data_IF_193709575827
#
_entry.id   IF_193709575827
#
_cell.length_a   1.000
_cell.length_b   1.000
_cell.length_c   1.000
_cell.angle_alpha   90.00
_cell.angle_beta   90.00
_cell.angle_gamma   90.00
#
_symmetry.space_group_name_H-M   'P 1'
#
loop_
_entity.id
_entity.type
_entity.pdbx_description
1 polymer ?
#
# COMPACT_ATOMS: atom_id res chain seq x y z
N UNK A 1 11.65 13.68 -61.15
CA UNK A 1 11.58 14.11 -59.68
C UNK A 1 10.24 13.40 -59.26
N UNK A 2 10.51 12.65 -58.41
CA UNK A 2 9.57 11.12 -58.25
C UNK A 2 9.40 11.49 -56.48
N UNK A 3 8.35 12.21 -55.84
CA UNK A 3 8.34 12.09 -54.66
C UNK A 3 7.67 11.02 -54.13
N UNK A 4 8.63 10.16 -53.19
CA UNK A 4 7.77 8.79 -52.50
C UNK A 4 6.77 9.53 -51.71
N UNK A 5 5.90 8.59 -51.43
CA UNK A 5 4.47 8.86 -50.55
C UNK A 5 5.07 7.94 -49.31
N UNK A 6 4.74 8.30 -48.51
CA UNK A 6 5.32 7.65 -47.17
C UNK A 6 3.83 7.52 -46.53
N UNK A 7 3.62 6.23 -46.39
CA UNK A 7 2.19 6.34 -45.92
C UNK A 7 2.59 5.64 -44.45
N UNK A 8 1.31 6.42 -43.14
CA UNK A 8 1.00 6.94 -42.50
C UNK A 8 0.18 6.20 -41.93
N UNK A 9 -0.14 5.76 -40.47
CA UNK A 9 -1.25 5.40 -40.02
C UNK A 9 -2.18 6.40 -39.63
N UNK A 10 -4.03 5.71 -39.31
CA UNK A 10 -4.95 7.00 -38.97
C UNK A 10 -4.30 8.26 -38.22
N UNK A 11 -3.41 7.86 -37.05
CA UNK A 11 -3.10 8.32 -36.21
C UNK A 11 -1.55 9.67 -36.40
N UNK A 12 -1.20 9.45 -37.30
CA UNK A 12 -0.64 10.71 -37.94
C UNK A 12 1.08 10.09 -37.98
N UNK A 13 2.21 8.82 -37.70
CA UNK A 13 3.14 7.95 -37.78
C UNK A 13 3.72 7.56 -38.81
N UNK A 14 4.79 7.25 -38.67
CA UNK A 14 5.17 6.89 -40.31
C UNK A 14 5.22 5.67 -40.26
N UNK A 15 4.89 4.44 -41.05
CA UNK A 15 5.05 3.10 -40.24
C UNK A 15 6.53 2.66 -40.76
N UNK A 16 7.30 2.16 -40.38
CA UNK A 16 8.40 1.00 -40.32
C UNK A 16 8.67 0.38 -40.84
N UNK A 17 8.79 -0.42 -42.13
CA UNK A 17 9.02 -1.78 -42.40
C UNK A 17 9.83 -2.76 -41.84
N UNK A 18 9.46 -3.37 -40.90
CA UNK A 18 9.99 -4.50 -40.02
C UNK A 18 9.68 -5.91 -41.13
N UNK A 19 9.62 -6.08 -42.37
CA UNK A 19 9.23 -6.78 -43.16
C UNK A 19 10.02 -8.22 -43.11
N UNK A 20 10.22 -9.06 -41.95
CA UNK A 20 10.90 -10.73 -42.26
C UNK A 20 10.37 -11.23 -43.80
N UNK A 21 10.48 -11.73 -44.68
CA UNK A 21 10.08 -12.35 -45.69
C UNK A 21 9.75 -13.95 -44.97
N UNK A 22 8.58 -14.45 -45.48
CA UNK A 22 8.40 -15.72 -45.32
C UNK A 22 9.43 -16.65 -45.58
N UNK A 23 10.52 -16.21 -46.52
CA UNK A 23 11.61 -16.97 -46.84
C UNK A 23 12.45 -17.31 -46.04
N UNK A 24 12.80 -15.92 -44.69
CA UNK A 24 13.67 -15.96 -43.83
C UNK A 24 13.26 -16.78 -42.98
N UNK A 25 12.16 -16.75 -42.56
CA UNK A 25 10.92 -17.50 -41.20
C UNK A 25 11.27 -19.03 -41.57
N UNK A 26 11.26 -19.47 -42.99
CA UNK A 26 10.93 -20.61 -43.28
C UNK A 26 12.81 -21.23 -43.24
N UNK A 27 13.76 -20.63 -43.59
CA UNK A 27 15.49 -20.58 -43.39
C UNK A 27 15.91 -21.11 -42.03
N UNK A 28 15.08 -20.41 -41.11
CA UNK A 28 15.28 -20.72 -39.83
C UNK A 28 14.59 -21.31 -39.06
N UNK A 29 13.79 -22.25 -39.41
CA UNK A 29 13.15 -24.04 -39.09
C UNK A 29 14.00 -24.99 -39.87
N UNK A 30 15.00 -24.50 -40.60
CA UNK A 30 15.29 -25.54 -41.19
C UNK A 30 16.98 -26.26 -40.66
N UNK A 31 17.59 -25.57 -39.86
CA UNK A 31 18.47 -25.49 -39.25
C UNK A 31 18.47 -26.72 -37.94
N UNK A 32 17.17 -26.34 -37.28
CA UNK A 32 16.89 -27.41 -36.47
C UNK A 32 16.97 -29.36 -36.03
N UNK A 33 16.25 -29.39 -37.71
CA UNK A 33 16.17 -30.87 -38.23
C UNK A 33 17.20 -31.52 -37.96
N UNK A 34 18.72 -31.42 -38.10
CA UNK A 34 19.75 -32.01 -38.57
C UNK A 34 20.32 -32.87 -37.17
N UNK A 35 20.03 -32.76 -36.18
CA UNK A 35 20.90 -32.81 -34.76
C UNK A 35 20.36 -34.09 -33.61
N UNK A 36 19.41 -35.03 -34.77
CA UNK A 36 19.03 -36.31 -34.07
C UNK A 36 19.21 -37.43 -34.39
N UNK A 37 20.69 -37.49 -34.07
CA UNK A 37 21.16 -38.77 -34.46
C UNK A 37 22.38 -39.22 -34.14
N UNK A 38 22.69 -38.67 -32.68
CA UNK A 38 23.97 -38.96 -31.86
C UNK A 38 23.33 -39.25 -30.73
N UNK A 39 23.64 -40.14 -29.68
CA UNK A 39 22.60 -40.34 -28.61
C UNK A 39 22.92 -39.60 -27.19
N UNK A 40 22.15 -38.65 -26.82
CA UNK A 40 22.71 -38.40 -25.75
C UNK A 40 21.22 -37.09 -25.51
N UNK A 41 20.09 -37.50 -24.48
CA UNK A 41 19.29 -36.78 -24.23
C UNK A 41 19.66 -36.07 -23.54
N UNK A 42 20.00 -34.51 -24.57
CA UNK A 42 20.06 -33.24 -23.56
C UNK A 42 18.15 -32.86 -23.69
N UNK A 43 18.02 -33.17 -22.41
CA UNK A 43 16.66 -32.48 -21.99
C UNK A 43 17.48 -30.88 -21.65
N UNK A 44 16.43 -29.92 -22.66
CA UNK A 44 16.93 -28.50 -22.39
C UNK A 44 16.11 -28.13 -20.81
N UNK A 45 17.35 -27.95 -19.97
CA UNK A 45 17.28 -27.43 -19.04
C UNK A 45 16.77 -26.08 -19.11
N UNK A 46 15.67 -26.32 -18.64
CA UNK A 46 14.44 -24.92 -18.60
C UNK A 46 15.40 -24.49 -17.73
N UNK A 47 15.32 -22.80 -18.34
CA UNK A 47 16.73 -21.54 -17.89
C UNK A 47 15.50 -21.10 -17.35
N UNK A 48 15.80 -21.53 -16.14
CA UNK A 48 14.58 -20.77 -14.64
C UNK A 48 14.67 -19.24 -15.13
N UNK A 49 13.04 -18.74 -15.19
CA UNK A 49 13.06 -17.38 -15.60
C UNK A 49 13.54 -16.77 -14.25
N UNK A 50 14.44 -15.67 -14.60
CA UNK A 50 14.60 -15.12 -13.38
C UNK A 50 13.58 -14.70 -12.23
N UNK A 51 13.76 -13.95 -11.21
CA UNK A 51 12.67 -13.34 -10.30
C UNK A 51 11.81 -12.22 -11.02
N UNK A 52 10.31 -12.81 -11.09
CA UNK A 52 9.65 -11.64 -11.83
C UNK A 52 10.04 -10.57 -10.70
N UNK A 53 10.01 -8.86 -11.85
CA UNK A 53 10.19 -7.88 -10.56
C UNK A 53 9.17 -7.39 -10.63
N UNK A 54 8.27 -6.86 -9.32
CA UNK A 54 7.21 -6.23 -9.47
C UNK A 54 7.22 -4.87 -9.68
N UNK A 55 6.95 -3.75 -9.98
CA UNK A 55 6.89 -2.16 -9.55
C UNK A 55 6.11 -2.33 -8.81
N UNK A 56 6.14 -1.75 -7.92
CA UNK A 56 5.29 -1.20 -6.34
C UNK A 56 5.42 0.11 -5.82
N UNK A 57 4.44 0.42 -5.15
CA UNK A 57 4.25 1.58 -4.63
C UNK A 57 3.78 1.45 -3.06
N UNK A 58 4.02 2.12 -2.22
CA UNK A 58 4.02 2.08 -1.19
C UNK A 58 4.01 3.24 -0.26
N UNK A 59 2.90 3.63 1.34
CA UNK A 59 3.02 4.40 1.95
C UNK A 59 4.14 4.98 2.82
N UNK A 60 4.17 5.64 4.03
CA UNK A 60 5.26 5.91 4.54
C UNK A 60 5.19 5.84 6.21
N UNK A 61 3.92 5.07 6.49
CA UNK A 61 3.36 4.75 7.89
C UNK A 61 4.21 3.15 8.54
N UNK A 62 4.33 3.26 9.41
CA UNK A 62 4.87 1.94 10.24
C UNK A 62 3.64 0.30 9.27
N UNK A 63 2.62 1.22 8.97
CA UNK A 63 1.89 -0.11 8.16
C UNK A 63 2.47 -0.95 6.95
N UNK A 64 3.36 -0.32 6.77
CA UNK A 64 4.02 -1.12 5.47
C UNK A 64 5.33 -1.71 6.10
N UNK A 65 5.80 -1.64 7.16
CA UNK A 65 6.62 -2.11 7.43
C UNK A 65 7.10 -3.67 7.27
N UNK A 66 6.11 -4.40 6.84
CA UNK A 66 6.29 -5.76 6.65
C UNK A 66 6.57 -6.03 4.82
N UNK A 67 5.97 -5.00 4.14
CA UNK A 67 6.15 -4.81 2.91
C UNK A 67 7.75 -4.22 2.65
N UNK A 68 7.94 -3.51 3.24
CA UNK A 68 9.80 -2.94 3.24
C UNK A 68 10.46 -3.99 3.74
N UNK A 69 10.34 -4.53 4.92
CA UNK A 69 10.98 -6.24 5.20
C UNK A 69 11.15 -7.17 4.11
N UNK A 70 10.10 -7.46 3.33
CA UNK A 70 10.14 -8.26 2.35
C UNK A 70 11.61 -7.60 1.02
N UNK A 71 11.60 -6.12 1.30
CA UNK A 71 12.61 -6.00 -0.14
C UNK A 71 14.03 -5.83 0.60
N UNK A 72 13.99 -5.26 1.85
CA UNK A 72 15.25 -5.20 2.48
C UNK A 72 16.20 -6.89 2.87
N UNK A 73 14.88 -7.47 3.08
CA UNK A 73 15.51 -8.89 3.79
C UNK A 73 15.56 -10.38 2.32
N UNK A 74 14.85 -9.28 1.28
CA UNK A 74 14.79 -10.51 0.01
C UNK A 74 14.03 -11.37 0.44
N UNK A 75 12.98 -11.68 1.09
CA UNK A 75 11.96 -12.51 1.84
C UNK A 75 10.85 -13.55 0.42
N UNK A 76 10.78 -12.74 -0.54
CA UNK A 76 9.68 -13.32 -1.38
C UNK A 76 10.71 -13.98 -2.56
N UNK A 77 10.37 -15.61 -2.67
CA UNK A 77 10.80 -16.67 -3.50
C UNK A 77 10.36 -16.24 -4.78
N UNK A 78 11.31 -15.76 -5.64
CA UNK A 78 11.14 -15.97 -7.55
C UNK A 78 10.38 -14.47 -7.52
N UNK A 79 9.96 -13.44 -6.65
CA UNK A 79 9.38 -12.45 -6.83
C UNK A 79 10.38 -11.34 -6.50
N UNK A 80 10.60 -10.04 -6.81
CA UNK A 80 11.87 -9.16 -6.95
C UNK A 80 10.47 -7.81 -6.61
N UNK A 81 11.23 -6.57 -5.83
CA UNK A 81 10.37 -5.50 -5.42
C UNK A 81 10.82 -4.18 -5.90
N UNK A 82 10.76 -3.40 -6.94
CA UNK A 82 10.76 -2.10 -7.59
C UNK A 82 10.12 -1.23 -7.21
N UNK A 83 10.02 -0.44 -5.97
CA UNK A 83 9.89 0.53 -5.26
C UNK A 83 10.28 1.66 -6.51
N UNK A 84 8.91 2.12 -6.96
CA UNK A 84 8.58 3.25 -7.62
C UNK A 84 8.22 4.44 -6.28
N UNK A 85 9.46 5.85 -6.35
CA UNK A 85 9.35 7.07 -5.92
C UNK A 85 8.58 7.81 -6.07
N UNK A 86 7.38 8.27 -5.03
CA UNK A 86 6.72 8.94 -5.44
C UNK A 86 6.55 10.60 -4.40
N UNK A 87 6.56 11.40 -4.82
CA UNK A 87 6.58 12.66 -4.00
C UNK A 87 5.55 13.07 -3.36
N UNK A 88 4.60 12.81 -3.35
CA UNK A 88 3.04 12.82 -2.67
C UNK A 88 2.48 11.30 -2.66
N UNK A 89 1.70 11.48 -1.31
CA UNK A 89 0.91 10.17 -1.46
C UNK A 89 -0.80 10.24 -2.56
N UNK A 90 -0.75 11.19 -3.09
CA UNK A 90 -1.78 11.33 -4.07
C UNK A 90 -1.00 10.93 -5.40
N UNK A 91 0.07 11.15 -5.71
CA UNK A 91 0.95 10.25 -6.58
C UNK A 91 1.19 8.75 -6.77
N UNK A 92 0.67 7.95 -5.84
CA UNK A 92 0.87 6.14 -5.32
C UNK A 92 -0.62 6.21 -6.09
N UNK A 93 -1.52 6.98 -5.80
CA UNK A 93 -2.40 6.11 -6.17
C UNK A 93 -2.57 6.63 -7.65
N UNK A 94 -2.23 7.75 -8.16
CA UNK A 94 -2.17 7.93 -9.55
C UNK A 94 -1.45 6.54 -10.75
N UNK A 95 0.03 6.15 -9.96
CA UNK A 95 0.67 5.47 -10.71
C UNK A 95 -0.12 4.22 -10.54
N UNK A 96 -0.78 3.66 -9.44
CA UNK A 96 -1.52 2.35 -9.59
C UNK A 96 -2.48 2.78 -10.74
N UNK A 97 -3.47 3.55 -10.70
CA UNK A 97 -4.56 3.61 -11.37
C UNK A 97 -3.96 3.35 -12.85
N UNK A 98 -3.01 4.76 -13.31
CA UNK A 98 -2.80 4.64 -14.67
C UNK A 98 -1.82 3.34 -14.83
N UNK A 99 -1.82 1.84 -14.02
CA UNK A 99 -1.16 0.52 -14.25
C UNK A 99 -0.27 0.95 -14.49
N UNK A 100 1.26 1.78 -14.26
CA UNK A 100 2.50 1.82 -14.01
C UNK A 100 2.78 0.55 -13.13
N UNK A 101 2.40 0.53 -12.27
CA UNK A 101 2.91 -0.23 -10.51
C UNK A 101 1.80 -1.54 -10.85
N UNK A 102 2.41 -2.35 -10.05
CA UNK A 102 1.90 -3.77 -10.29
C UNK A 102 0.98 -4.05 -9.09
N UNK A 103 1.71 -3.48 -7.64
CA UNK A 103 1.10 -3.98 -6.57
C UNK A 103 1.43 -2.72 -5.51
N UNK A 104 0.73 -2.33 -4.84
CA UNK A 104 0.51 -1.19 -3.65
C UNK A 104 0.10 -1.76 -2.46
N UNK A 105 0.61 -1.21 -1.33
CA UNK A 105 0.72 -1.03 0.15
C UNK A 105 0.46 -0.20 0.61
N UNK A 106 -1.00 0.54 0.67
CA UNK A 106 -1.69 2.20 1.36
C UNK A 106 -2.63 2.40 1.68
N UNK A 107 -3.39 3.38 2.98
CA UNK A 107 -4.58 2.94 3.26
C UNK A 107 -5.70 2.28 2.38
N UNK A 108 -6.32 1.79 2.63
CA UNK A 108 -7.80 1.08 2.30
C UNK A 108 -8.43 2.14 1.54
N UNK A 109 -8.59 3.26 1.88
CA UNK A 109 -9.32 4.61 0.90
C UNK A 109 -9.18 5.27 -0.16
N UNK A 110 -7.65 4.56 -0.20
CA UNK A 110 -6.96 5.16 -1.54
C UNK A 110 -7.28 4.50 -2.60
N UNK A 111 -7.86 2.79 -2.89
CA UNK A 111 -8.04 1.45 -3.08
C UNK A 111 -9.74 2.16 -3.37
N UNK A 112 -10.30 2.63 -2.53
CA UNK A 112 -11.67 3.09 -3.03
C UNK A 112 -11.79 4.03 -3.61
N UNK A 113 -11.20 4.84 -3.90
CA UNK A 113 -11.64 5.61 -4.86
C UNK A 113 -10.89 5.21 -6.20
N UNK A 114 -10.05 4.54 -6.30
CA UNK A 114 -9.33 3.65 -7.68
C UNK A 114 -10.65 2.95 -7.98
N UNK A 115 -11.09 2.04 -7.14
CA UNK A 115 -12.25 1.06 -7.57
C UNK A 115 -13.06 1.89 -7.65
N UNK A 116 -13.83 2.91 -7.17
CA UNK A 116 -14.64 3.95 -7.64
C UNK A 116 -14.37 4.03 -9.32
N UNK A 117 -13.19 4.72 -9.40
CA UNK A 117 -12.87 5.43 -10.80
C UNK A 117 -13.09 4.43 -11.69
N UNK A 118 -12.99 3.07 -11.41
CA UNK A 118 -12.81 2.10 -12.09
C UNK A 118 -11.59 0.95 -12.48
N UNK A 119 -10.88 1.65 -11.71
CA UNK A 119 -9.28 0.69 -11.93
C UNK A 119 -9.56 -0.81 -11.54
N UNK A 120 -8.99 -1.41 -12.35
CA UNK A 120 -8.98 -3.08 -12.18
C UNK A 120 -7.85 -3.68 -11.09
N UNK A 121 -8.21 -3.24 -9.78
CA UNK A 121 -7.45 -3.64 -8.66
C UNK A 121 -8.54 -4.98 -7.86
N UNK A 122 -7.80 -5.53 -6.98
CA UNK A 122 -8.20 -6.38 -5.69
C UNK A 122 -7.16 -6.06 -4.54
N UNK A 123 -8.13 -5.67 -3.44
CA UNK A 123 -7.32 -6.32 -2.48
C UNK A 123 -6.64 -7.48 -1.93
N UNK A 124 -6.20 -7.87 -1.88
CA UNK A 124 -5.88 -9.46 -1.43
C UNK A 124 -5.37 -9.97 -0.09
N UNK A 125 -4.40 -9.23 0.53
CA UNK A 125 -4.17 -8.99 2.11
C UNK A 125 -4.25 -7.81 2.62
N UNK A 126 -4.02 -7.50 4.02
CA UNK A 126 -3.80 -6.75 4.81
C UNK A 126 -2.06 -6.29 4.79
N UNK A 127 -1.44 -5.33 6.00
CA UNK A 127 -0.65 -4.99 5.67
C UNK A 127 -0.41 -4.12 7.46
N UNK A 128 -0.60 -3.34 7.77
CA UNK A 128 -0.54 -3.23 8.83
C UNK A 128 -2.19 -2.53 9.73
N UNK A 129 -2.11 -2.98 11.19
CA UNK A 129 -3.56 -2.60 11.46
C UNK A 129 -3.21 -0.98 12.55
N UNK A 130 -4.21 -0.32 12.59
CA UNK A 130 -4.37 1.03 13.79
C UNK A 130 -3.07 2.05 13.51
N UNK A 131 -2.57 2.65 14.36
CA UNK A 131 -1.78 3.16 13.59
C UNK A 131 -2.17 4.76 13.36
N UNK A 132 -3.43 5.08 13.33
CA UNK A 132 -3.98 6.57 13.31
C UNK A 132 -3.92 7.62 14.55
N UNK A 133 -3.45 8.44 14.49
CA UNK A 133 -3.66 9.18 16.27
C UNK A 133 -3.94 10.57 15.48
N UNK A 134 -4.89 10.95 16.66
CA UNK A 134 -5.08 12.35 16.56
C UNK A 134 -4.16 13.03 18.00
N UNK A 135 -3.60 13.97 16.95
CA UNK A 135 -2.75 14.49 18.60
C UNK A 135 -2.97 16.36 18.47
N UNK A 136 -3.21 16.67 19.34
CA UNK A 136 -3.58 18.37 19.72
C UNK A 136 -2.21 18.96 20.35
N UNK A 137 -2.63 20.11 19.93
CA UNK A 137 -1.25 21.17 20.69
C UNK A 137 -1.76 21.36 22.21
N UNK A 138 -0.89 21.85 23.20
CA UNK A 138 -1.39 22.06 24.56
C UNK A 138 -2.02 22.62 24.80
N UNK A 139 -3.13 22.40 25.90
CA UNK A 139 -4.55 22.86 26.27
C UNK A 139 -5.95 22.63 25.55
N UNK A 140 -5.63 21.29 24.41
CA UNK A 140 -6.58 20.85 23.98
C UNK A 140 -6.83 19.56 24.19
N UNK A 141 -7.38 19.19 25.22
CA UNK A 141 -7.57 17.90 25.37
C UNK A 141 -9.03 16.96 25.50
N UNK A 142 -9.82 17.67 24.44
CA UNK A 142 -11.08 16.62 23.88
C UNK A 142 -11.53 17.35 22.49
N UNK A 143 -12.13 16.76 22.07
CA UNK A 143 -13.20 17.14 21.15
C UNK A 143 -13.86 18.67 20.93
N UNK A 144 -14.36 19.07 22.01
CA UNK A 144 -15.20 19.93 22.00
C UNK A 144 -14.45 21.25 21.89
N UNK A 145 -12.87 21.38 22.14
CA UNK A 145 -11.92 22.19 22.21
C UNK A 145 -11.39 22.27 20.58
N UNK A 146 -11.18 21.23 19.81
CA UNK A 146 -11.65 22.19 18.79
C UNK A 146 -12.35 22.78 17.41
N UNK A 147 -13.45 22.90 18.41
CA UNK A 147 -14.23 23.92 17.30
C UNK A 147 -13.80 25.28 17.57
N UNK A 148 -13.61 25.28 15.67
CA UNK A 148 -13.52 26.44 14.87
C UNK A 148 -11.62 26.34 14.77
N UNK A 149 -10.65 25.22 15.29
CA UNK A 149 -9.42 25.11 14.99
C UNK A 149 -8.88 24.41 13.51
N UNK A 150 -8.03 24.20 13.73
CA UNK A 150 -7.35 23.96 12.82
C UNK A 150 -6.77 22.10 12.69
N UNK A 151 -7.42 21.57 11.97
CA UNK A 151 -6.71 20.14 11.93
C UNK A 151 -6.09 20.12 10.49
N UNK A 152 -4.94 19.29 10.78
CA UNK A 152 -4.28 18.85 9.52
C UNK A 152 -3.98 17.70 9.52
N UNK A 153 -4.72 17.48 8.28
CA UNK A 153 -4.74 15.67 7.57
C UNK A 153 -4.29 15.53 6.35
N UNK A 154 -4.99 13.82 5.55
CA UNK A 154 -4.43 13.77 4.39
C UNK A 154 -5.69 13.77 3.79
N UNK A 155 -5.53 14.34 2.10
CA UNK A 155 -7.31 14.33 1.46
C UNK A 155 -7.70 12.80 1.11
N UNK A 156 -8.65 12.40 1.20
CA UNK A 156 -9.06 10.95 1.26
C UNK A 156 -8.59 9.41 1.52
N UNK A 157 -8.40 9.65 2.68
CA UNK A 157 -6.74 9.03 3.77
C UNK A 157 -7.71 8.34 5.01
N UNK A 158 -7.30 7.34 5.66
CA UNK A 158 -7.80 7.09 6.14
C UNK A 158 -7.57 7.98 8.11
N UNK A 159 -6.30 9.01 7.38
CA UNK A 159 -6.63 9.98 8.88
C UNK A 159 -7.13 11.16 8.40
N UNK A 160 -8.09 11.28 7.75
CA UNK A 160 -8.66 11.95 7.56
C UNK A 160 -10.31 11.62 8.32
N UNK A 161 -10.51 10.03 7.57
CA UNK A 161 -11.59 9.05 8.15
C UNK A 161 -11.77 9.26 9.64
N UNK A 162 -10.58 8.76 10.71
CA UNK A 162 -10.21 8.67 11.93
C UNK A 162 -10.61 10.51 12.50
N UNK A 163 -10.43 11.32 12.04
CA UNK A 163 -10.89 12.73 12.96
C UNK A 163 -12.43 13.12 12.56
N UNK A 164 -13.09 12.79 11.11
CA UNK A 164 -14.18 12.61 10.95
C UNK A 164 -15.29 11.93 11.52
N UNK A 165 -14.50 10.66 12.20
CA UNK A 165 -15.60 9.66 12.62
C UNK A 165 -15.32 9.92 14.46
N UNK A 166 -14.48 10.48 14.73
CA UNK A 166 -14.17 11.17 16.14
C UNK A 166 -15.05 12.43 16.72
N UNK A 167 -14.76 13.70 15.70
CA UNK A 167 -15.72 14.43 15.63
C UNK A 167 -17.21 14.34 15.71
N UNK A 168 -17.55 13.54 15.00
CA UNK A 168 -19.46 12.59 14.98
C UNK A 168 -19.55 12.35 15.77
N UNK A 169 -18.92 11.21 16.60
CA UNK A 169 -19.05 10.64 17.65
C UNK A 169 -19.43 11.39 19.08
N UNK A 170 -18.56 13.28 18.78
CA UNK A 170 -18.95 14.03 19.54
C UNK A 170 -19.54 14.90 19.33
N UNK A 171 -20.73 14.57 18.53
CA UNK A 171 -21.82 15.23 18.24
C UNK A 171 -21.47 16.65 16.90
N UNK A 172 -19.96 16.49 16.69
CA UNK A 172 -19.22 17.83 15.90
C UNK A 172 -19.49 17.01 14.43
N UNK A 173 -18.71 17.89 13.79
CA UNK A 173 -18.50 17.66 12.22
C UNK A 173 -17.49 18.42 11.42
N UNK A 174 -16.88 18.01 10.50
CA UNK A 174 -15.19 19.15 9.93
C UNK A 174 -16.47 21.12 9.15
N UNK A 175 -17.97 20.86 9.60
CA UNK A 175 -18.12 22.58 9.53
C UNK A 175 -17.86 22.96 11.21
N UNK A 176 -17.10 22.41 12.04
CA UNK A 176 -17.17 22.91 13.37
C UNK A 176 -15.66 23.08 13.35
N UNK A 177 -14.73 22.74 12.43
CA UNK A 177 -12.97 22.78 12.64
C UNK A 177 -12.92 23.55 11.14
N UNK A 178 -11.50 23.58 11.27
CA UNK A 178 -11.13 24.22 9.87
C UNK A 178 -9.91 22.98 9.40
N UNK A 179 -10.59 22.47 8.29
CA UNK A 179 -9.61 21.02 7.69
C UNK A 179 -8.44 21.72 6.87
N UNK A 180 -6.83 21.11 6.80
CA UNK A 180 -5.93 21.54 6.24
C UNK A 180 -5.44 20.46 5.75
N UNK A 181 -5.26 20.53 4.58
CA UNK A 181 -4.56 18.70 3.99
C UNK A 181 -3.47 19.14 3.30
N UNK A 182 -2.85 18.31 3.51
CA UNK A 182 -1.30 18.53 3.21
C UNK A 182 -0.37 17.01 2.14
N UNK A 183 0.87 17.50 1.66
CA UNK A 183 1.08 16.53 0.79
C UNK A 183 2.07 15.09 0.98
N UNK A 184 2.38 15.50 1.92
CA UNK A 184 3.55 14.77 2.76
C UNK A 184 3.56 14.81 4.14
N UNK A 185 3.82 13.21 4.17
CA UNK A 185 4.44 12.93 6.02
C UNK A 185 4.84 13.61 6.64
N UNK A 186 6.19 13.64 6.25
CA UNK A 186 7.10 15.19 7.29
C UNK A 186 6.89 16.35 7.26
N UNK A 187 5.81 16.90 6.28
CA UNK A 187 5.58 18.40 5.67
C UNK A 187 4.16 18.31 7.05
N UNK A 188 3.61 17.82 7.48
CA UNK A 188 2.10 17.48 8.20
C UNK A 188 2.47 17.37 9.77
N UNK A 189 3.82 16.71 10.02
CA UNK A 189 4.31 16.43 11.15
C UNK A 189 5.35 18.08 11.53
N UNK A 190 6.03 18.53 10.92
CA UNK A 190 6.79 19.95 10.89
C UNK A 190 5.32 20.69 10.97
N UNK A 191 4.91 20.98 10.74
CA UNK A 191 3.65 21.98 10.63
C UNK A 191 3.48 21.97 12.14
N UNK A 192 2.74 20.69 12.31
CA UNK A 192 2.32 20.48 13.63
C UNK A 192 3.00 21.11 14.80
N UNK A 193 4.62 20.70 14.37
CA UNK A 193 5.41 20.59 15.93
C UNK A 193 5.52 22.45 15.88
N UNK A 194 5.47 23.04 14.77
CA UNK A 194 5.78 24.74 14.81
C UNK A 194 4.53 24.96 15.02
N UNK A 195 3.66 24.88 15.43
CA UNK A 195 2.26 25.48 15.72
C UNK A 195 1.48 25.69 14.42
N UNK A 196 1.60 25.33 13.51
CA UNK A 196 0.92 25.94 12.33
C UNK A 196 -0.56 25.03 12.04
N UNK A 197 -0.82 24.25 12.79
CA UNK A 197 -1.96 23.62 13.05
C UNK A 197 -2.49 23.60 14.33
N UNK A 198 -3.88 23.36 14.42
CA UNK A 198 -4.16 23.18 16.68
C UNK A 198 -3.98 21.65 16.59
N UNK A 199 -4.60 20.51 15.87
CA UNK A 199 -4.59 19.30 15.87
C UNK A 199 -4.09 18.79 14.41
N UNK A 200 -3.59 17.68 14.47
CA UNK A 200 -3.31 16.55 13.62
C UNK A 200 -3.87 15.75 13.34
N UNK A 201 -4.06 14.61 12.40
CA UNK A 201 -4.26 13.40 12.38
C UNK A 201 -3.64 12.49 11.92
N UNK A 202 -2.11 11.52 12.06
CA UNK A 202 -1.11 11.66 11.50
C UNK A 202 -0.87 9.46 11.72
N UNK A 203 -0.35 9.34 10.77
CA UNK A 203 0.19 7.84 10.97
C UNK A 203 1.30 7.33 11.80
N UNK A 204 1.52 6.36 12.62
CA UNK A 204 2.92 6.05 13.15
C UNK A 204 3.95 5.91 12.31
N UNK A 205 5.25 6.57 12.30
CA UNK A 205 5.79 6.93 13.69
C UNK A 205 5.75 8.37 13.97
N UNK A 206 5.28 8.99 12.51
CA UNK A 206 5.09 10.81 12.57
C UNK A 206 4.12 11.59 13.85
N UNK A 207 3.36 10.51 14.04
CA UNK A 207 2.43 10.86 15.54
C UNK A 207 3.30 10.97 17.01
N UNK A 208 4.10 9.57 17.12
CA UNK A 208 4.80 9.21 18.13
C UNK A 208 6.60 10.50 17.82
N UNK A 209 6.52 10.65 16.60
CA UNK A 209 7.64 11.78 16.73
C UNK A 209 7.15 13.15 17.26
N UNK A 210 5.98 13.59 16.60
CA UNK A 210 5.56 15.14 16.87
C UNK A 210 5.21 15.33 18.89
N UNK A 211 4.38 14.34 19.27
CA UNK A 211 4.23 14.28 20.84
C UNK A 211 5.27 14.35 21.07
N UNK A 212 6.77 13.32 21.09
CA UNK A 212 7.81 13.80 21.75
C UNK A 212 8.52 14.96 21.35
N UNK A 213 8.81 15.75 19.80
CA UNK A 213 9.17 17.05 19.77
C UNK A 213 8.39 18.39 20.20
N UNK A 214 7.39 18.20 20.91
CA UNK A 214 5.87 19.17 20.85
C UNK A 214 5.58 18.94 22.43
N UNK A 215 6.46 19.10 23.53
CA UNK A 215 6.43 18.96 24.91
C UNK A 215 4.66 19.72 25.17
N UNK A 216 3.71 19.01 25.80
CA UNK A 216 2.70 18.86 26.83
C UNK A 216 1.68 19.21 25.62
N UNK A 217 1.77 18.46 24.25
CA UNK A 217 0.90 18.17 23.28
C UNK A 217 0.14 16.29 23.69
N UNK A 218 -1.28 16.10 23.20
CA UNK A 218 -2.28 15.58 24.04
C UNK A 218 -2.95 14.46 22.45
N UNK A 219 -2.57 13.33 22.66
CA UNK A 219 -3.34 12.36 22.27
C UNK A 219 -4.62 12.40 22.40
N UNK A 220 -5.39 12.37 21.43
CA UNK A 220 -6.92 12.75 21.71
C UNK A 220 -7.66 11.49 21.30
N UNK A 221 -6.96 10.76 20.18
CA UNK A 221 -7.08 9.36 20.38
C UNK A 221 -6.42 8.75 19.45
N UNK A 222 -6.10 7.70 19.68
CA UNK A 222 -5.30 6.51 18.61
C UNK A 222 -6.15 5.63 17.51
N UNK A 223 -7.30 6.14 17.46
CA UNK A 223 -8.48 5.20 16.93
C UNK A 223 -9.23 4.12 17.42
N UNK A 224 -8.64 3.58 18.36
CA UNK A 224 -9.07 2.14 19.34
C UNK A 224 -10.60 2.84 20.11
N UNK A 225 -10.71 3.63 20.36
CA UNK A 225 -11.39 4.49 21.00
C UNK A 225 -12.72 4.55 20.30
N UNK A 226 -12.58 4.88 18.67
CA UNK A 226 -13.62 4.78 17.82
C UNK A 226 -14.24 3.67 17.38
N UNK A 227 -12.83 2.96 16.44
CA UNK A 227 -13.15 1.86 16.29
C UNK A 227 -12.84 0.87 16.90
N UNK A 228 -12.44 0.26 17.54
CA UNK A 228 -11.78 -1.07 18.15
C UNK A 228 -10.87 -0.85 18.22
N UNK A 229 -10.23 -2.17 19.04
CA UNK A 229 -8.70 -2.78 17.96
C UNK A 229 -8.36 -3.44 17.35
N UNK A 230 -7.50 -3.03 16.48
CA UNK A 230 -6.82 -3.37 15.60
C UNK A 230 -7.89 -3.46 13.94
N UNK A 231 -8.14 -2.18 14.10
CA UNK A 231 -9.06 -1.39 12.90
C UNK A 231 -8.24 -1.68 11.58
N UNK A 232 -8.66 -1.79 10.47
CA UNK A 232 -7.66 -1.59 9.62
C UNK A 232 -6.90 -0.39 8.90
N UNK A 233 -5.69 -0.65 8.93
CA UNK A 233 -5.47 0.68 8.08
C UNK A 233 -4.72 1.19 6.46
N UNK A 234 -3.61 0.01 6.40
CA UNK A 234 -3.08 -0.45 5.61
C UNK A 234 -3.55 -1.87 4.47
N UNK A 235 -3.16 -1.47 3.68
CA UNK A 235 -3.95 -3.41 2.79
C UNK A 235 -3.23 -3.13 1.45
N UNK A 236 -2.62 -4.09 1.15
CA UNK A 236 -1.88 -4.82 -0.65
C UNK A 236 -2.87 -4.72 -1.40
N UNK A 237 -2.79 -4.26 -2.45
CA UNK A 237 -4.10 -4.67 -3.50
C UNK A 237 -3.01 -4.49 -4.55
N UNK A 238 -3.66 -5.27 -5.35
CA UNK A 238 -2.78 -5.65 -6.90
C UNK A 238 -3.75 -5.67 -7.61
N UNK A 239 -2.83 -5.40 -9.03
CA UNK A 239 -3.90 -5.16 -10.43
C UNK A 239 -4.51 -6.69 -10.35
N UNK A 240 -6.05 -6.17 -11.21
CA UNK A 240 -6.80 -7.88 -11.59
C UNK A 240 -5.92 -8.64 -12.27
N UNK A 241 -4.91 -8.13 -13.37
CA UNK A 241 -3.80 -8.53 -14.33
C UNK A 241 -2.84 -9.40 -13.97
N UNK A 242 -2.57 -8.82 -12.66
CA UNK A 242 -1.32 -9.34 -12.57
C UNK A 242 -1.95 -10.63 -11.32
N UNK A 243 -3.03 -11.10 -10.75
CA UNK A 243 -4.09 -11.57 -10.00
C UNK A 243 -4.22 -13.04 -10.76
N UNK A 244 -4.48 -12.28 -12.09
CA UNK A 244 -5.23 -13.89 -12.85
C UNK A 244 -3.74 -14.07 -13.84
N UNK A 245 -2.78 -13.48 -14.22
CA UNK A 245 -1.62 -13.62 -14.87
C UNK A 245 -0.60 -14.72 -14.63
N UNK A 246 -0.27 -14.27 -12.77
CA UNK A 246 1.01 -14.13 -12.23
C UNK A 246 0.81 -14.51 -10.78
N UNK A 247 -0.43 -15.80 -11.03
CA UNK A 247 -1.15 -15.64 -9.03
C UNK A 247 -0.02 -16.29 -8.45
N UNK A 248 0.93 -17.09 -8.57
CA UNK A 248 1.83 -17.68 -7.23
C UNK A 248 2.70 -16.45 -7.49
N UNK A 249 3.05 -15.02 -8.00
CA UNK A 249 4.15 -14.23 -7.30
C UNK A 249 2.96 -14.05 -6.72
N UNK A 250 1.77 -13.15 -6.64
CA UNK A 250 0.81 -12.58 -5.85
C UNK A 250 1.23 -13.43 -4.21
N UNK A 251 0.79 -15.05 -4.39
CA UNK A 251 0.80 -15.66 -2.85
C UNK A 251 2.53 -15.83 -2.33
N UNK A 252 3.44 -15.53 -3.48
CA UNK A 252 4.76 -15.70 -2.79
C UNK A 252 5.18 -14.32 -1.99
N UNK A 253 4.24 -13.20 -2.95
CA UNK A 253 4.27 -11.56 -1.82
C UNK A 253 3.53 -12.14 -0.65
N UNK A 254 2.25 -12.43 -0.37
CA UNK A 254 1.73 -12.46 0.63
C UNK A 254 2.33 -13.51 1.73
N UNK A 255 3.23 -14.77 1.13
CA UNK A 255 4.19 -15.28 2.25
C UNK A 255 4.96 -14.63 2.84
N UNK A 256 5.64 -13.40 1.93
CA UNK A 256 6.72 -13.20 2.15
C UNK A 256 6.70 -12.13 3.50
N UNK A 257 5.47 -11.42 2.97
CA UNK A 257 4.46 -10.42 4.07
C UNK A 257 4.34 -11.14 5.56
N UNK A 258 3.69 -12.37 5.40
CA UNK A 258 3.48 -12.99 6.93
C UNK A 258 5.04 -13.34 7.22
N UNK A 259 5.95 -13.46 6.60
CA UNK A 259 7.20 -13.60 7.46
C UNK A 259 8.17 -12.65 8.03
N UNK A 260 7.56 -11.16 7.21
CA UNK A 260 7.86 -10.04 7.65
C UNK A 260 7.18 -9.73 8.84
N UNK A 261 5.87 -9.96 9.12
CA UNK A 261 5.24 -9.84 10.15
C UNK A 261 5.69 -11.03 11.60
N UNK A 262 5.94 -12.31 11.03
CA UNK A 262 6.44 -12.57 12.06
C UNK A 262 7.63 -12.19 12.97
N UNK A 263 8.54 -12.01 12.16
CA UNK A 263 9.91 -11.42 11.75
C UNK A 263 10.16 -10.46 12.73
N UNK A 264 8.86 -9.31 13.07
CA UNK A 264 8.90 -8.36 13.10
C UNK A 264 8.04 -8.23 14.72
N UNK A 265 7.10 -9.14 14.90
CA UNK A 265 6.72 -9.41 16.37
C UNK A 265 7.83 -10.24 17.13
N UNK A 266 9.07 -11.14 16.44
CA UNK A 266 9.82 -11.53 17.36
C UNK A 266 11.02 -10.24 17.69
N UNK A 267 10.88 -9.70 17.39
CA UNK A 267 12.17 -8.33 17.06
C UNK A 267 12.03 -7.01 16.26
N UNK A 268 11.28 -6.27 17.12
CA UNK A 268 10.95 -5.04 16.09
C UNK A 268 12.45 -3.93 16.07
N UNK A 269 13.49 -4.57 17.00
CA UNK A 269 14.10 -3.13 16.80
C UNK A 269 15.09 -3.65 15.55
N UNK A 270 15.18 -4.83 15.16
CA UNK A 270 15.93 -5.08 13.95
C UNK A 270 15.18 -4.69 13.00
N UNK A 271 13.60 -4.94 12.91
CA UNK A 271 13.07 -4.49 12.07
C UNK A 271 12.64 -3.10 11.81
N UNK A 272 12.89 -2.57 12.73
CA UNK A 272 12.47 -0.54 12.87
C UNK A 272 14.39 -0.44 12.04
N UNK A 273 15.29 -0.86 12.70
CA UNK A 273 16.97 -0.77 12.06
C UNK A 273 17.02 -0.98 10.67
N UNK A 274 15.94 -1.57 9.86
CA UNK A 274 16.49 -2.08 8.35
C UNK A 274 15.49 -1.22 7.82
N UNK A 275 14.40 -0.55 8.24
CA UNK A 275 13.36 0.53 7.52
C UNK A 275 13.71 1.97 7.99
N UNK A 276 14.33 2.11 9.06
CA UNK A 276 14.18 4.04 9.27
C UNK A 276 15.23 4.38 8.81
N UNK A 277 15.22 5.96 8.01
CA UNK A 277 15.77 6.22 7.76
C UNK A 277 15.64 6.23 6.18
N UNK A 278 15.54 5.26 5.96
CA UNK A 278 14.85 4.53 4.26
C UNK A 278 13.71 5.08 3.97
N UNK A 279 12.68 4.82 4.57
CA UNK A 279 11.52 4.36 4.27
C UNK A 279 10.63 5.61 5.22
N UNK A 280 10.93 5.84 6.34
CA UNK A 280 10.49 6.76 7.85
C UNK A 280 11.70 8.34 8.07
N UNK A 281 10.99 9.04 7.93
CA UNK A 281 11.63 10.74 7.85
C UNK A 281 11.71 10.89 9.68
N UNK A 282 11.93 9.88 10.36
CA UNK A 282 11.64 10.37 12.04
C UNK A 282 13.03 9.73 12.82
N UNK A 283 13.18 9.63 13.79
CA UNK A 283 14.15 9.12 15.17
C UNK A 283 14.27 7.72 14.46
N UNK A 284 15.25 6.91 15.05
CA UNK A 284 15.05 5.56 15.58
C UNK A 284 14.09 5.71 16.48
N UNK A 285 14.73 6.40 17.50
CA UNK A 285 13.69 6.16 19.45
C UNK A 285 11.86 6.21 18.87
N UNK A 286 11.89 7.24 18.17
CA UNK A 286 10.56 7.52 17.87
C UNK A 286 9.69 6.40 17.25
N UNK A 287 10.64 5.72 15.97
CA UNK A 287 10.27 4.99 14.88
C UNK A 287 9.79 3.15 16.32
N UNK A 288 10.67 3.17 16.83
CA UNK A 288 10.70 1.47 17.95
C UNK A 288 9.76 2.28 18.96
N UNK A 289 9.61 3.37 19.59
CA UNK A 289 8.59 3.42 20.33
C UNK A 289 7.14 3.55 19.78
N UNK A 290 7.10 3.98 18.45
CA UNK A 290 5.53 3.83 17.61
C UNK A 290 5.52 2.54 17.58
N UNK A 291 6.48 1.47 17.16
CA UNK A 291 6.11 0.26 16.08
C UNK A 291 5.25 -0.92 17.16
N UNK A 292 4.76 -0.49 18.08
CA UNK A 292 3.44 -1.39 18.67
C UNK A 292 2.35 -0.77 18.83
N UNK A 293 2.52 0.38 18.35
CA UNK A 293 1.45 1.17 18.09
C UNK A 293 0.62 1.06 16.77
N UNK A 294 1.75 0.30 16.05
CA UNK A 294 0.79 0.14 14.62
C UNK A 294 1.50 -1.29 14.13
N UNK A 295 0.42 -2.46 14.71
CA UNK A 295 1.13 -3.51 14.28
C UNK A 295 1.18 -4.13 12.99
N UNK A 296 1.85 -4.96 12.54
CA UNK A 296 1.38 -5.49 11.07
C UNK A 296 0.24 -6.75 11.69
N UNK A 297 -0.56 -7.08 10.44
CA UNK A 297 -1.74 -7.41 10.47
C UNK A 297 -1.69 -7.88 9.09
N UNK A 298 -1.09 -9.23 8.41
CA UNK A 298 -1.33 -9.46 6.79
C UNK A 298 -2.70 -10.22 6.55
N UNK A 299 -3.44 -10.76 7.75
CA UNK A 299 -4.39 -11.16 7.58
C UNK A 299 -5.66 -10.23 7.97
N UNK A 300 -6.24 -9.37 7.01
CA UNK A 300 -7.42 -8.45 7.69
C UNK A 300 -8.81 -8.99 7.19
N UNK A 301 -8.97 -10.44 6.47
CA UNK A 301 -10.61 -10.70 6.34
C UNK A 301 -11.15 -10.39 7.27
N UNK A 302 -11.59 -10.65 8.31
CA UNK A 302 -12.13 -10.15 9.55
C UNK A 302 -12.46 -8.00 9.44
N UNK A 303 -11.62 -7.84 8.89
CA UNK A 303 -11.82 -6.39 8.98
C UNK A 303 -12.45 -5.65 7.55
N UNK A 304 -12.79 -6.51 6.56
CA UNK A 304 -13.27 -6.23 5.42
C UNK A 304 -15.08 -5.52 5.73
N UNK A 305 -15.96 -6.39 6.58
CA UNK A 305 -16.97 -5.19 6.72
C UNK A 305 -16.33 -4.06 7.28
N UNK A 306 -15.33 -3.61 8.23
CA UNK A 306 -15.04 -2.27 8.44
C UNK A 306 -14.66 -1.48 7.17
N UNK A 307 -13.59 -1.99 6.55
CA UNK A 307 -13.54 -1.26 5.54
C UNK A 307 -14.72 -1.05 4.53
N UNK A 308 -15.56 -1.84 4.00
CA UNK A 308 -16.47 -1.51 3.37
C UNK A 308 -17.33 -0.35 4.26
N UNK A 309 -17.38 -0.21 5.58
CA UNK A 309 -18.67 0.63 6.07
C UNK A 309 -17.92 2.15 6.23
N UNK A 310 -16.43 2.02 6.40
CA UNK A 310 -15.89 3.56 5.66
C UNK A 310 -16.26 4.11 4.45
N UNK A 311 -16.34 3.21 3.21
CA UNK A 311 -17.06 3.72 2.27
C UNK A 311 -18.17 5.15 2.06
N UNK A 312 -19.08 4.58 3.36
CA UNK A 312 -19.82 5.88 3.35
C UNK A 312 -19.00 7.33 3.79
N UNK A 313 -18.62 7.36 4.43
CA UNK A 313 -17.53 8.89 5.08
C UNK A 313 -17.18 9.42 3.78
N UNK A 314 -16.23 8.36 3.01
CA UNK A 314 -15.52 8.91 1.12
C UNK A 314 -17.06 9.73 0.37
N UNK A 315 -18.15 8.74 0.80
CA UNK A 315 -19.13 8.92 -0.41
C UNK A 315 -19.87 10.69 0.30
N UNK A 316 -19.83 10.54 1.77
CA UNK A 316 -20.31 11.55 2.72
C UNK A 316 -19.28 13.31 2.03
N UNK A 317 -18.30 12.26 1.81
CA UNK A 317 -17.28 13.47 1.76
C UNK A 317 -17.31 13.66 0.40
N UNK A 318 -17.59 13.34 -0.62
CA UNK A 318 -18.04 13.22 -1.97
C UNK A 318 -16.41 12.64 -2.50
N UNK A 319 -15.91 12.41 -1.91
CA UNK A 319 -14.34 11.21 -2.91
C UNK A 319 -14.92 9.82 -3.78
N UNK A 320 -16.09 9.45 -3.47
CA UNK A 320 -16.74 8.45 -4.14
C UNK A 320 -17.99 8.27 -4.63
N UNK A 321 -18.64 7.87 -5.89
CA UNK A 321 -20.00 8.43 -6.26
C UNK A 321 -20.61 6.94 -5.80
N UNK A 322 -20.06 5.87 -5.44
CA UNK A 322 -20.78 4.26 -5.65
C UNK A 322 -20.34 3.83 -4.58
N UNK A 323 -20.86 2.97 -3.83
CA UNK A 323 -20.13 2.20 -2.75
C UNK A 323 -19.51 0.87 -3.11
N UNK A 324 -18.48 0.81 -2.92
CA UNK A 324 -17.59 -0.84 -3.16
C UNK A 324 -18.41 -2.02 -2.37
N UNK A 325 -18.53 -2.85 -3.00
CA UNK A 325 -19.03 -4.25 -2.62
C UNK A 325 -18.11 -5.54 -2.08
N UNK A 326 -18.07 -6.46 -1.65
CA UNK A 326 -17.46 -7.24 -1.36
C UNK A 326 -16.79 -7.73 -2.87
N UNK A 327 -16.52 -7.33 -3.84
CA UNK A 327 -16.34 -8.00 -5.41
C UNK A 327 -14.53 -6.68 -5.03
N UNK A 328 -14.62 -6.04 -4.42
CA UNK A 328 -13.53 -5.43 -3.98
C UNK A 328 -11.89 -6.08 -4.03
N UNK A 329 -12.79 -6.95 -2.96
CA UNK A 329 -11.59 -8.00 -2.61
C UNK A 329 -11.36 -9.55 -2.93
N UNK A 330 -10.12 -10.08 -3.00
CA UNK A 330 -10.08 -11.69 -3.33
C UNK A 330 -9.51 -12.10 -2.42
N UNK A 331 -9.80 -12.48 -1.37
CA UNK A 331 -8.91 -13.52 -0.50
C UNK A 331 -8.38 -14.04 -0.87
N UNK A 332 -8.97 -14.95 -1.90
CA UNK A 332 -8.35 -16.64 -2.05
C UNK A 332 -6.86 -16.60 -2.12
N UNK A 333 -5.84 -15.90 -2.64
CA UNK A 333 -4.27 -16.09 -2.60
C UNK A 333 -4.19 -16.12 -1.09
N UNK A 334 -4.65 -15.11 -0.36
CA UNK A 334 -4.02 -15.23 0.92
C UNK A 334 -4.74 -16.91 2.04
N UNK A 335 -5.89 -17.37 1.65
CA UNK A 335 -6.74 -18.34 1.85
C UNK A 335 -5.67 -19.01 1.60
N UNK A 336 -5.11 -19.78 0.28
CA UNK A 336 -4.31 -20.66 -0.26
C UNK A 336 -2.93 -21.03 0.50
N UNK A 337 -1.94 -19.39 0.83
CA UNK A 337 -0.85 -18.94 1.45
C UNK A 337 -0.98 -19.63 3.25
N UNK A 338 -2.10 -19.41 3.29
CA UNK A 338 -2.39 -19.89 5.06
C UNK A 338 -2.31 -21.45 5.25
N UNK A 339 -3.69 -21.81 3.76
CA UNK A 339 -3.44 -23.27 4.20
C UNK A 339 -2.07 -24.22 4.13
N UNK A 340 -1.51 -23.75 3.12
CA UNK A 340 0.31 -24.13 2.62
C UNK A 340 0.85 -23.46 3.82
N UNK A 341 0.71 -22.79 4.29
CA UNK A 341 1.82 -22.21 5.42
C UNK A 341 1.23 -22.42 6.85
N UNK A 342 0.20 -23.54 7.02
CA UNK A 342 -0.25 -23.40 8.74
C UNK A 342 0.61 -22.96 9.93
N UNK A 343 2.20 -23.35 9.81
CA UNK A 343 2.61 -23.18 10.80
C UNK A 343 3.24 -22.11 11.45
N UNK A 344 3.32 -21.35 10.33
CA UNK A 344 3.62 -19.89 10.12
C UNK A 344 2.83 -19.10 10.79
N UNK A 345 1.65 -19.22 9.93
CA UNK A 345 0.25 -18.90 10.14
C UNK A 345 0.05 -18.93 11.95
N UNK A 346 0.35 -20.12 11.80
CA UNK A 346 0.05 -20.43 13.64
C UNK A 346 0.56 -19.57 14.92
N UNK A 347 2.02 -19.35 14.18
CA UNK A 347 2.85 -18.32 14.99
C UNK A 347 2.34 -16.94 15.34
N UNK A 348 1.85 -16.65 14.15
CA UNK A 348 1.80 -14.95 13.93
C UNK A 348 0.47 -14.28 15.27
N UNK A 349 0.98 -13.46 15.85
CA UNK A 349 0.17 -13.09 16.99
C UNK A 349 -1.31 -12.52 16.35
N UNK A 350 -0.95 -11.47 15.38
CA UNK A 350 -2.03 -10.84 15.29
C UNK A 350 -2.51 -11.15 14.09
N UNK A 351 -3.77 -11.48 13.72
CA UNK A 351 -4.29 -12.30 12.51
C UNK A 351 -6.08 -12.02 12.59
N UNK A 352 -6.40 -12.59 11.67
CA UNK A 352 -8.30 -12.80 11.94
C UNK A 352 -8.75 -14.20 12.74
N UNK A 353 -9.69 -13.43 13.53
CA UNK A 353 -10.51 -14.38 14.51
C UNK A 353 -10.97 -15.43 13.94
#
# INVERSE_FOLDING_TARGET
MFRKFVQQDPDGYPLTELGSTRREFLMRGACLAGAAALGGAYLPQAMAAGPLTLKATHGTGLCNCPFFLVKERNLAQGVTLDFVTTPSNADIAALFGAGVVDVSVVPYTNFMTLYDAGAPIKIVAGSGAQGCVIVAQPGITSAAQLRGKTIGTFQADTLEMLPYDYLKKAGMSFADVKVRYFGTSPELAQAFIAGNVDAMCHIEPYATQALKARPGSVQLSNGVDVYGANYSDCVLAVRSKLLHENRDAVKALIKAMMVAQHQEELDRASAVKDTVGKYFKTSYDATLDAASKQPAMIDQRSNQNFILQRAQNLKDLRYIKRLPGPEMFDWGPLNEVIKENSDLYGQLKLKSA
#
